data_IF_663708671327
#
_entry.id   IF_663708671327
#
_cell.length_a   1.000
_cell.length_b   1.000
_cell.length_c   1.000
_cell.angle_alpha   90.00
_cell.angle_beta   90.00
_cell.angle_gamma   90.00
#
_symmetry.space_group_name_H-M   'P 1'
#
loop_
_entity.id
_entity.type
_entity.pdbx_description
1 polymer ?
#
# COMPACT_ATOMS: atom_id res chain seq x y z
N UNK A 1 -35.15 14.06 -11.50
CA UNK A 1 -35.07 12.85 -12.28
C UNK A 1 -36.43 12.16 -11.11
N UNK A 2 -37.21 11.58 -11.46
CA UNK A 2 -38.58 11.24 -10.63
C UNK A 2 -38.01 9.83 -10.01
N UNK A 3 -37.62 9.32 -9.14
CA UNK A 3 -37.46 7.97 -8.57
C UNK A 3 -38.94 7.56 -8.72
N UNK A 4 -38.57 6.18 -9.51
CA UNK A 4 -40.28 5.14 -9.21
C UNK A 4 -39.62 4.05 -8.62
N UNK A 5 -40.44 3.94 -7.61
CA UNK A 5 -40.89 2.67 -6.89
C UNK A 5 -40.22 1.10 -7.39
N UNK A 6 -41.12 0.86 -8.52
CA UNK A 6 -39.69 -0.09 -9.52
C UNK A 6 -38.56 0.07 -9.48
N UNK A 7 -37.95 1.07 -9.74
CA UNK A 7 -36.35 1.23 -9.63
C UNK A 7 -35.92 0.52 -8.53
N UNK A 8 -36.24 1.09 -7.67
CA UNK A 8 -35.78 1.40 -6.17
C UNK A 8 -35.97 -0.59 -5.51
N UNK A 9 -37.13 -0.86 -6.02
CA UNK A 9 -37.09 -2.33 -5.94
C UNK A 9 -37.04 -3.09 -6.23
N UNK A 10 -36.05 -3.12 -8.37
CA UNK A 10 -35.45 -3.77 -8.97
C UNK A 10 -34.15 -3.92 -8.21
N UNK A 11 -33.42 -2.85 -7.56
CA UNK A 11 -32.02 -2.67 -6.80
C UNK A 11 -31.71 -3.62 -5.17
N UNK A 12 -33.27 -3.62 -4.77
CA UNK A 12 -33.14 -4.68 -3.38
C UNK A 12 -32.42 -6.07 -3.64
N UNK A 13 -31.55 -6.28 -2.32
CA UNK A 13 -30.57 -7.70 -2.51
C UNK A 13 -29.58 -7.81 -3.43
N UNK A 14 -29.17 -6.59 -4.23
CA UNK A 14 -27.91 -6.37 -5.20
C UNK A 14 -26.99 -6.16 -4.54
N UNK A 15 -25.77 -7.22 -5.33
CA UNK A 15 -24.70 -7.41 -4.24
C UNK A 15 -23.91 -6.43 -4.26
N UNK A 16 -24.07 -4.95 -5.49
CA UNK A 16 -23.10 -4.26 -5.19
C UNK A 16 -23.44 -2.75 -4.54
N UNK A 17 -24.35 -3.41 -3.17
CA UNK A 17 -25.12 -2.58 -2.32
C UNK A 17 -24.35 -3.02 -1.05
N UNK A 18 -23.68 -1.95 0.00
CA UNK A 18 -23.66 -2.67 1.31
C UNK A 18 -24.84 -3.10 2.39
N UNK A 19 -24.22 -3.54 3.17
CA UNK A 19 -25.48 -3.87 4.26
C UNK A 19 -26.49 -2.70 4.42
N UNK A 20 -25.75 -1.73 5.24
CA UNK A 20 -26.43 -0.60 5.24
C UNK A 20 -27.31 -0.11 4.15
N UNK A 21 -26.75 -0.13 2.82
CA UNK A 21 -27.49 0.78 1.71
C UNK A 21 -28.66 -0.47 1.17
N UNK A 22 -28.44 -1.57 1.63
CA UNK A 22 -29.93 -2.29 1.27
C UNK A 22 -30.75 -2.63 2.09
N UNK A 23 -30.80 -2.37 3.74
CA UNK A 23 -31.16 -1.91 4.63
C UNK A 23 -32.38 -0.29 4.36
N UNK A 24 -31.29 0.50 4.16
CA UNK A 24 -31.48 1.62 3.62
C UNK A 24 -32.79 1.90 2.51
N UNK A 25 -32.25 0.62 1.26
CA UNK A 25 -33.25 0.90 -0.21
C UNK A 25 -34.45 -0.47 0.32
N UNK A 26 -34.75 -0.91 1.54
CA UNK A 26 -35.62 -1.69 1.75
C UNK A 26 -36.83 -1.08 2.53
N UNK A 27 -36.34 -0.43 3.11
CA UNK A 27 -36.81 0.62 3.77
C UNK A 27 -37.50 1.52 2.82
N UNK A 28 -36.67 2.46 1.77
CA UNK A 28 -37.30 3.48 1.14
C UNK A 28 -38.28 2.69 0.32
N UNK A 29 -38.60 1.41 0.19
CA UNK A 29 -39.55 0.40 -0.93
C UNK A 29 -40.70 0.55 -0.06
N UNK A 30 -40.79 0.01 1.11
CA UNK A 30 -41.97 -0.06 1.96
C UNK A 30 -42.44 1.26 2.09
N UNK A 31 -41.55 2.97 2.27
CA UNK A 31 -42.14 3.86 2.36
C UNK A 31 -42.81 4.54 1.14
N UNK A 32 -42.39 3.80 -0.24
CA UNK A 32 -43.41 4.73 -1.33
C UNK A 32 -44.19 3.97 -1.46
N UNK A 33 -44.15 2.36 -1.07
CA UNK A 33 -45.40 1.32 -1.16
C UNK A 33 -46.87 2.61 -0.37
N UNK A 34 -46.39 2.69 1.09
CA UNK A 34 -46.97 3.35 1.68
C UNK A 34 -48.04 4.76 1.36
N UNK A 35 -47.29 5.47 -0.17
CA UNK A 35 -47.64 6.27 -0.25
C UNK A 35 -46.73 7.48 0.07
N UNK A 36 -45.88 7.58 0.61
CA UNK A 36 -44.78 8.21 0.97
C UNK A 36 -43.90 8.87 -0.08
N UNK A 37 -43.72 10.22 0.05
CA UNK A 37 -43.07 11.28 -0.70
C UNK A 37 -41.05 11.19 -0.10
N UNK A 38 -40.05 10.92 -1.09
CA UNK A 38 -38.91 10.94 -0.18
C UNK A 38 -38.48 12.36 0.14
N UNK A 39 -37.58 12.80 1.21
CA UNK A 39 -36.83 13.86 1.36
C UNK A 39 -35.83 14.03 0.21
N UNK A 40 -35.29 15.36 0.06
CA UNK A 40 -34.01 15.60 -1.18
C UNK A 40 -32.58 14.48 -0.92
N UNK A 41 -33.01 14.48 0.67
CA UNK A 41 -31.64 13.26 1.38
C UNK A 41 -31.50 12.21 1.08
N UNK A 42 -33.13 11.49 0.99
CA UNK A 42 -33.22 10.13 0.75
C UNK A 42 -32.89 10.11 -0.90
N UNK A 43 -33.09 10.55 -1.92
CA UNK A 43 -33.75 10.71 -2.79
C UNK A 43 -32.34 10.53 -3.73
N UNK A 44 -31.17 11.61 -3.01
CA UNK A 44 -29.56 11.45 -3.21
C UNK A 44 -28.94 10.29 -3.13
N UNK A 45 -29.38 10.08 -1.58
CA UNK A 45 -28.66 8.21 -0.86
C UNK A 45 -29.07 6.78 -2.34
N UNK A 46 -30.33 7.42 -2.70
CA UNK A 46 -31.89 6.23 -3.68
C UNK A 46 -30.95 6.36 -5.08
N UNK A 47 -30.94 7.64 -5.52
CA UNK A 47 -29.76 8.12 -7.01
C UNK A 47 -28.34 7.59 -7.19
N UNK A 48 -27.96 7.53 -5.69
CA UNK A 48 -26.22 7.02 -5.76
C UNK A 48 -26.11 5.51 -5.52
N UNK A 49 -27.57 5.05 -5.23
CA UNK A 49 -27.33 2.95 -5.16
C UNK A 49 -27.88 2.81 -6.21
N UNK A 50 -28.88 3.45 -7.13
CA UNK A 50 -28.98 3.22 -8.98
C UNK A 50 -28.01 3.51 -9.63
N UNK A 51 -27.35 4.09 -9.47
CA UNK A 51 -25.67 4.47 -9.77
C UNK A 51 -24.63 3.38 -9.61
N UNK A 52 -24.97 3.07 -8.68
CA UNK A 52 -23.83 1.81 -8.27
C UNK A 52 -24.13 0.64 -9.06
N UNK A 53 -25.51 0.14 -9.35
CA UNK A 53 -26.45 -0.81 -9.77
C UNK A 53 -26.65 -0.46 -11.30
N UNK A 54 -26.33 0.51 -11.83
CA UNK A 54 -26.64 0.31 -13.30
C UNK A 54 -25.74 -0.86 -13.67
N UNK A 55 -26.30 -1.21 -14.93
CA UNK A 55 -25.41 -2.25 -15.87
C UNK A 55 -23.72 -1.92 -16.12
N UNK A 56 -23.46 -0.91 -16.54
CA UNK A 56 -22.41 -0.28 -16.76
C UNK A 56 -21.53 0.02 -15.61
N UNK A 57 -21.75 -0.03 -14.52
CA UNK A 57 -20.96 0.24 -13.24
C UNK A 57 -20.86 -1.24 -12.75
N UNK A 58 -22.16 -1.97 -12.83
CA UNK A 58 -21.72 -3.36 -12.40
C UNK A 58 -20.52 -3.74 -13.48
N UNK A 59 -20.75 -3.94 -14.99
CA UNK A 59 -19.58 -4.21 -15.60
C UNK A 59 -18.45 -4.01 -15.59
N UNK A 60 -18.32 -2.58 -15.26
CA UNK A 60 -17.03 -1.92 -15.02
C UNK A 60 -16.24 -2.43 -13.71
N UNK A 61 -16.90 -2.46 -13.23
CA UNK A 61 -16.56 -3.38 -11.63
C UNK A 61 -16.46 -4.49 -11.71
N UNK A 62 -17.19 -5.63 -12.53
CA UNK A 62 -16.42 -6.93 -13.11
C UNK A 62 -15.13 -7.21 -13.45
N UNK A 63 -15.32 -6.02 -14.79
CA UNK A 63 -13.74 -5.74 -15.29
C UNK A 63 -12.31 -5.44 -14.39
N UNK A 64 -12.85 -4.50 -13.42
CA UNK A 64 -11.89 -4.22 -12.55
C UNK A 64 -11.52 -5.31 -11.87
N UNK A 65 -12.20 -5.78 -11.61
CA UNK A 65 -12.07 -7.11 -10.46
C UNK A 65 -11.53 -8.48 -10.89
N UNK A 66 -11.37 -8.24 -12.42
CA UNK A 66 -10.62 -9.11 -12.86
C UNK A 66 -9.30 -9.14 -13.34
N UNK A 67 -9.04 -7.28 -14.13
CA UNK A 67 -7.72 -6.98 -14.14
C UNK A 67 -7.04 -6.91 -12.85
N UNK A 68 -7.70 -6.33 -11.13
CA UNK A 68 -7.23 -6.45 -10.37
C UNK A 68 -6.44 -7.96 -10.18
N UNK A 69 -6.86 -8.85 -10.38
CA UNK A 69 -6.29 -10.00 -9.70
C UNK A 69 -5.04 -10.46 -10.37
N UNK A 70 -5.66 -10.24 -11.79
CA UNK A 70 -4.29 -10.50 -12.95
C UNK A 70 -3.23 -9.46 -13.09
N UNK A 71 -3.40 -8.39 -12.74
CA UNK A 71 -2.57 -7.27 -12.61
C UNK A 71 -2.05 -6.72 -11.76
N UNK A 72 -2.72 -6.61 -10.27
CA UNK A 72 -2.51 -4.97 -9.80
C UNK A 72 -2.45 -5.85 -8.25
N UNK A 73 -3.07 -7.13 -7.63
CA UNK A 73 -2.85 -7.72 -6.61
C UNK A 73 -1.64 -7.31 -5.71
N UNK A 74 -0.33 -8.19 -6.54
CA UNK A 74 0.67 -8.05 -6.14
C UNK A 74 1.56 -6.80 -5.85
N UNK A 75 1.19 -5.96 -6.58
CA UNK A 75 1.79 -4.36 -6.16
C UNK A 75 0.90 -3.63 -5.16
N UNK A 76 -0.71 -3.92 -5.21
CA UNK A 76 -1.61 -3.23 -3.78
C UNK A 76 -0.52 -3.75 -2.68
N UNK A 77 -0.43 -5.16 -2.48
CA UNK A 77 0.18 -6.13 -1.33
C UNK A 77 1.20 -5.24 -0.87
N UNK A 78 2.42 -4.92 -2.09
CA UNK A 78 3.60 -4.14 -1.94
C UNK A 78 3.48 -2.85 -0.91
N UNK A 79 2.15 -2.32 -2.07
CA UNK A 79 2.40 -0.94 -1.34
C UNK A 79 1.85 -0.57 -0.04
N UNK A 80 0.77 -1.77 0.43
CA UNK A 80 -0.23 -2.00 1.47
C UNK A 80 1.00 -2.01 2.84
N UNK A 81 2.06 -2.84 2.54
CA UNK A 81 3.05 -3.39 3.48
C UNK A 81 4.15 -2.50 3.69
N UNK A 82 4.25 -1.67 2.53
CA UNK A 82 5.34 0.00 3.06
C UNK A 82 4.03 0.65 3.51
N UNK A 83 2.70 0.73 3.93
CA UNK A 83 2.01 1.96 4.39
C UNK A 83 1.78 1.57 5.57
N UNK A 84 1.87 0.59 5.95
CA UNK A 84 1.06 -0.32 7.25
C UNK A 84 2.30 0.11 8.24
N UNK A 85 3.56 0.38 7.55
CA UNK A 85 5.07 0.73 8.27
C UNK A 85 4.74 2.28 8.96
N UNK A 86 4.25 3.15 7.25
CA UNK A 86 3.70 4.70 7.64
C UNK A 86 2.48 5.25 8.20
N UNK A 87 1.80 4.21 8.62
CA UNK A 87 0.34 4.81 9.35
C UNK A 87 -0.70 5.49 8.08
N UNK A 88 0.31 5.07 6.87
CA UNK A 88 -1.46 5.70 6.16
C UNK A 88 -2.04 4.79 5.28
N UNK A 89 -3.16 5.03 5.06
CA UNK A 89 -4.67 4.00 4.40
C UNK A 89 -4.91 3.08 5.18
N UNK A 90 -4.33 3.08 6.48
CA UNK A 90 -4.90 1.95 7.33
C UNK A 90 -5.97 1.42 7.22
N UNK A 91 -7.14 1.78 7.18
CA UNK A 91 -8.61 0.63 7.04
C UNK A 91 -8.19 -0.51 5.55
N UNK A 92 -7.88 0.08 4.64
CA UNK A 92 -7.72 -0.15 3.36
C UNK A 92 -6.53 -1.69 3.16
N UNK A 93 -5.21 -0.96 3.88
CA UNK A 93 -3.94 -2.01 4.22
C UNK A 93 -4.47 -3.05 5.10
N UNK A 94 -5.39 -2.79 5.97
CA UNK A 94 -5.90 -3.47 6.64
C UNK A 94 -6.78 -4.78 6.33
N UNK A 95 -7.13 -4.73 5.46
CA UNK A 95 -8.15 -5.02 4.67
C UNK A 95 -7.48 -5.75 3.58
N UNK A 96 -6.31 -5.29 2.86
CA UNK A 96 -5.77 -5.96 2.19
C UNK A 96 -4.29 -7.10 2.50
N UNK A 97 -4.17 -7.06 3.32
CA UNK A 97 -2.99 -7.39 4.71
C UNK A 97 -3.72 -9.15 5.92
N UNK A 98 -5.17 -8.72 5.70
CA UNK A 98 -5.87 -9.63 6.32
C UNK A 98 -6.78 -10.45 5.77
N UNK A 99 -7.21 -9.93 4.60
CA UNK A 99 -8.84 -10.63 3.77
C UNK A 99 -7.74 -10.78 2.33
N UNK A 100 -7.87 -12.15 1.67
CA UNK A 100 -7.39 -12.31 0.73
C UNK A 100 -8.35 -12.11 -0.46
N UNK A 101 -9.21 -12.24 0.02
CA UNK A 101 -10.58 -11.90 -1.11
C UNK A 101 -10.75 -10.21 -1.39
N UNK A 102 -10.04 -10.17 -0.13
CA UNK A 102 -10.48 -8.11 -0.54
C UNK A 102 -10.08 -7.62 -1.53
N UNK A 103 -10.95 -7.11 -2.45
CA UNK A 103 -10.50 -5.91 -3.61
C UNK A 103 -10.90 -4.84 -3.98
N UNK A 104 -9.85 -4.15 -3.14
CA UNK A 104 -10.06 -1.80 -3.49
C UNK A 104 -10.80 -1.71 -4.50
N UNK A 105 -11.89 -0.53 -4.35
CA UNK A 105 -12.31 0.27 -5.68
C UNK A 105 -10.73 0.77 -6.10
N UNK A 106 -11.35 0.62 -7.87
CA UNK A 106 -10.23 1.44 -8.35
C UNK A 106 -9.61 3.04 -7.88
N UNK A 107 -10.15 3.61 -7.18
CA UNK A 107 -10.19 4.75 -7.18
C UNK A 107 -9.43 4.66 -5.90
N UNK A 108 -9.68 3.81 -5.18
CA UNK A 108 -8.92 3.54 -3.58
C UNK A 108 -6.96 3.33 -4.10
N UNK A 109 -7.02 1.72 -5.07
CA UNK A 109 -5.95 1.21 -5.60
C UNK A 109 -5.53 2.55 -6.19
N UNK A 110 -5.83 3.49 -7.12
CA UNK A 110 -4.69 4.73 -7.84
C UNK A 110 -4.10 5.66 -6.63
N UNK A 111 -5.05 5.42 -5.72
CA UNK A 111 -4.59 6.86 -4.45
C UNK A 111 -3.58 6.31 -3.76
N UNK A 112 -3.76 5.06 -3.72
CA UNK A 112 -2.40 4.05 -2.89
C UNK A 112 -1.02 3.24 -3.75
N UNK A 113 -1.20 3.28 -4.47
CA UNK A 113 -0.70 2.93 -5.86
C UNK A 113 0.09 3.40 -6.66
N UNK A 114 -0.54 4.84 -7.14
CA UNK A 114 -0.29 5.14 -8.19
C UNK A 114 0.60 6.88 -7.84
N UNK A 115 0.36 6.64 -6.59
CA UNK A 115 1.37 8.26 -5.93
C UNK A 115 2.79 7.89 -6.27
N UNK A 116 3.04 9.06 -6.26
CA UNK A 116 4.59 9.51 -5.99
C UNK A 116 5.41 8.35 -4.44
N UNK A 117 5.07 8.37 -3.87
CA UNK A 117 5.59 7.15 -2.84
C UNK A 117 5.54 6.19 -3.39
N UNK A 118 4.81 5.59 -3.43
CA UNK A 118 4.35 4.05 -4.10
C UNK A 118 5.19 4.00 -5.22
N UNK A 119 4.74 4.90 -6.43
CA UNK A 119 5.66 4.43 -7.61
C UNK A 119 7.31 4.34 -7.51
N UNK A 120 7.85 4.83 -6.07
CA UNK A 120 9.09 5.03 -5.56
C UNK A 120 9.66 3.44 -5.02
N UNK A 121 8.32 2.67 -4.49
CA UNK A 121 8.93 1.68 -3.40
C UNK A 121 8.65 0.19 -4.66
N UNK A 122 7.93 0.59 -5.51
CA UNK A 122 7.65 -0.45 -6.62
C UNK A 122 8.80 -0.18 -7.71
N UNK A 123 9.12 0.64 -7.87
CA UNK A 123 10.42 0.87 -8.40
C UNK A 123 12.10 0.43 -8.11
N UNK A 124 11.84 0.74 -6.52
CA UNK A 124 12.58 0.19 -5.87
C UNK A 124 12.80 -1.49 -5.83
N UNK A 125 11.50 -2.08 -5.57
CA UNK A 125 11.43 -3.81 -5.43
C UNK A 125 11.68 -4.57 -6.95
N UNK A 126 11.62 -3.74 -8.06
CA UNK A 126 12.26 -3.95 -9.19
C UNK A 126 13.66 -4.22 -9.55
N UNK A 127 14.20 -3.00 -9.19
CA UNK A 127 15.29 -2.68 -9.13
C UNK A 127 16.44 -3.61 -8.90
N UNK A 128 17.95 -4.01 -9.66
CA UNK A 128 18.85 -4.89 -8.31
C UNK A 128 19.51 -3.70 -7.67
N UNK A 129 20.28 -4.86 -6.31
CA UNK A 129 20.79 -3.97 -5.42
C UNK A 129 22.17 -3.24 -6.39
N UNK A 130 22.70 -1.90 -5.60
CA UNK A 130 23.48 -1.72 -6.18
C UNK A 130 24.86 -2.50 -5.46
N UNK A 131 24.80 -2.84 -4.45
CA UNK A 131 25.98 -3.81 -4.26
C UNK A 131 25.67 -5.37 -3.76
N UNK A 132 26.15 -5.98 -4.11
CA UNK A 132 26.12 -7.89 -3.78
C UNK A 132 26.86 -8.25 -2.32
N UNK A 133 25.96 -9.08 -1.94
CA UNK A 133 26.92 -9.62 -0.60
C UNK A 133 28.41 -9.83 -0.91
N UNK A 134 29.30 -9.38 0.09
CA UNK A 134 30.46 -9.71 -0.19
C UNK A 134 30.74 -8.15 -0.62
N UNK A 135 29.92 -7.48 -0.99
CA UNK A 135 31.11 -5.82 -1.78
C UNK A 135 32.02 -5.35 -0.41
N UNK A 136 32.58 -4.53 -0.89
CA UNK A 136 33.00 -3.48 -0.17
C UNK A 136 32.68 -2.43 -0.68
N UNK A 137 31.96 -1.43 0.23
CA UNK A 137 31.67 -0.05 0.54
C UNK A 137 32.22 1.06 1.09
N UNK A 138 32.19 2.00 1.13
CA UNK A 138 32.38 3.11 2.12
C UNK A 138 31.30 3.83 2.84
N UNK A 139 30.96 4.22 3.91
CA UNK A 139 30.00 4.92 4.72
C UNK A 139 30.23 6.72 4.02
N UNK A 140 29.14 7.44 3.43
CA UNK A 140 29.61 8.67 3.45
C UNK A 140 29.43 9.28 4.89
N UNK A 141 30.14 10.84 4.43
CA UNK A 141 30.50 11.25 5.51
C UNK A 141 29.06 11.92 6.09
N UNK A 142 28.02 12.42 4.92
CA UNK A 142 26.94 12.99 5.19
C UNK A 142 25.95 12.13 6.41
N UNK A 143 26.12 10.82 6.40
CA UNK A 143 25.56 10.30 7.21
C UNK A 143 24.77 10.88 9.05
N UNK A 144 24.15 10.66 9.54
CA UNK A 144 23.52 10.68 11.01
C UNK A 144 23.06 9.44 11.75
N UNK A 145 23.19 9.61 12.95
CA UNK A 145 22.29 8.87 13.56
C UNK A 145 21.40 7.80 13.16
N UNK A 146 20.47 8.54 12.86
CA UNK A 146 19.51 8.19 12.04
C UNK A 146 19.18 7.31 11.13
N UNK A 147 20.86 7.42 10.23
CA UNK A 147 20.88 6.63 9.06
C UNK A 147 21.70 4.60 9.23
N UNK A 148 22.24 4.86 10.49
CA UNK A 148 22.60 3.77 10.73
C UNK A 148 21.76 2.94 11.77
N UNK A 149 21.76 1.66 11.94
CA UNK A 149 20.31 1.13 12.61
C UNK A 149 21.35 -0.14 13.04
N UNK A 150 21.62 -0.24 14.65
CA UNK A 150 22.23 -1.43 14.96
C UNK A 150 21.66 -2.54 14.55
N UNK A 151 22.33 -3.73 13.80
CA UNK A 151 22.29 -4.90 13.77
C UNK A 151 21.69 -5.56 14.96
N UNK A 152 21.23 -6.75 15.20
CA UNK A 152 21.08 -7.74 16.46
C UNK A 152 22.36 -8.71 16.32
N UNK A 153 22.51 -8.13 17.93
CA UNK A 153 24.13 -8.81 18.23
C UNK A 153 25.24 -7.78 17.77
N UNK A 154 25.06 -6.42 17.16
CA UNK A 154 26.27 -5.65 16.97
C UNK A 154 26.66 -5.06 18.61
N UNK A 155 27.85 -4.42 18.57
CA UNK A 155 28.71 -3.95 19.46
C UNK A 155 27.62 -2.54 19.41
N UNK A 156 28.29 -1.76 20.44
CA UNK A 156 27.49 -0.64 20.01
C UNK A 156 28.65 0.25 19.63
N UNK A 157 28.15 1.47 18.86
CA UNK A 157 29.00 2.03 18.26
C UNK A 157 28.36 3.63 18.00
N UNK A 158 29.33 4.97 17.88
CA UNK A 158 28.70 6.06 17.65
C UNK A 158 29.06 6.37 16.12
N UNK A 159 27.97 6.73 15.58
CA UNK A 159 27.32 6.82 14.34
C UNK A 159 28.92 7.49 13.75
N UNK A 160 29.36 8.89 14.35
CA UNK A 160 30.55 9.33 13.63
C UNK A 160 31.30 8.74 13.32
N UNK A 161 31.67 7.93 14.18
CA UNK A 161 32.98 6.93 14.06
C UNK A 161 32.88 5.39 12.80
N UNK A 162 31.81 5.87 12.38
CA UNK A 162 31.17 5.02 11.10
C UNK A 162 31.54 5.80 10.09
N UNK A 163 31.35 7.38 9.94
CA UNK A 163 31.24 7.86 8.70
C UNK A 163 33.27 7.73 8.07
N UNK A 164 32.57 7.32 7.21
CA UNK A 164 33.94 7.14 5.66
C UNK A 164 34.73 5.73 6.30
N UNK A 165 34.26 5.43 7.10
CA UNK A 165 34.70 4.03 7.40
C UNK A 165 34.60 2.63 6.18
N UNK A 166 35.64 2.11 5.80
CA UNK A 166 35.09 0.73 5.19
C UNK A 166 34.24 -0.48 5.47
N UNK A 167 33.19 -0.68 4.51
CA UNK A 167 32.53 -1.45 5.08
C UNK A 167 32.17 -3.04 4.62
N UNK A 168 31.89 -4.08 4.38
CA UNK A 168 31.52 -5.50 3.83
C UNK A 168 30.59 -6.03 3.65
N UNK A 169 29.03 -5.76 2.78
CA UNK A 169 27.92 -5.92 2.29
C UNK A 169 27.73 -7.14 3.14
N UNK A 170 27.03 -7.78 4.22
CA UNK A 170 26.67 -9.18 4.76
C UNK A 170 25.10 -9.65 4.36
N UNK A 171 24.35 -8.72 4.13
CA UNK A 171 22.70 -9.07 4.36
C UNK A 171 22.08 -8.04 3.38
N UNK A 172 21.07 -8.36 2.70
CA UNK A 172 19.80 -7.83 2.19
C UNK A 172 19.00 -7.66 2.82
N UNK A 173 17.81 -6.57 2.36
CA UNK A 173 16.44 -6.52 3.14
C UNK A 173 15.74 -6.95 2.19
N UNK A 174 14.67 -7.66 1.85
CA UNK A 174 14.07 -8.07 0.56
C UNK A 174 13.47 -7.04 0.76
N UNK A 175 13.30 -6.37 -0.46
CA UNK A 175 11.94 -5.04 -0.60
C UNK A 175 10.83 -5.87 -1.21
N UNK A 176 10.73 -6.95 -1.22
CA UNK A 176 9.09 -6.97 -1.75
C UNK A 176 9.03 -7.91 0.08
N UNK A 177 9.29 -8.24 1.03
CA UNK A 177 8.97 -8.69 2.33
C UNK A 177 8.61 -6.94 2.94
N UNK A 178 10.32 -6.56 3.24
CA UNK A 178 10.09 -4.98 3.82
C UNK A 178 10.26 -4.13 2.53
N UNK A 179 8.78 -3.75 1.98
CA UNK A 179 9.24 -2.62 1.01
C UNK A 179 9.47 -0.97 1.35
N UNK A 180 10.26 -0.67 0.84
CA UNK A 180 10.73 1.18 0.99
C UNK A 180 11.11 2.00 -0.16
N UNK A 181 11.28 3.26 0.20
CA UNK A 181 11.34 3.79 -0.70
C UNK A 181 13.05 3.88 -1.23
N UNK A 182 13.79 2.95 -0.72
CA UNK A 182 15.41 2.74 -0.79
C UNK A 182 15.21 1.62 0.07
N UNK A 183 16.66 0.98 -0.92
CA UNK A 183 16.78 -0.21 -0.39
C UNK A 183 17.65 -0.48 0.95
N UNK A 184 17.89 -1.24 1.58
CA UNK A 184 18.43 -1.32 2.81
C UNK A 184 19.28 -2.97 2.71
N UNK A 185 20.67 -2.05 3.23
CA UNK A 185 21.83 -3.30 3.30
C UNK A 185 22.47 -3.69 4.82
N UNK A 186 22.88 -4.39 5.34
CA UNK A 186 23.39 -4.56 6.47
C UNK A 186 24.73 -4.59 6.54
N UNK A 187 25.73 -4.17 6.95
CA UNK A 187 27.28 -3.80 6.95
C UNK A 187 27.86 -4.22 7.62
N UNK A 188 29.21 -4.97 7.92
CA UNK A 188 30.09 -5.17 8.64
C UNK A 188 31.31 -4.37 8.95
N UNK A 189 31.65 -3.64 9.55
CA UNK A 189 32.93 -2.43 9.73
C UNK A 189 34.00 -3.03 9.58
N UNK A 190 34.95 -2.64 8.85
CA UNK A 190 36.14 -3.93 8.52
C UNK A 190 37.23 -3.41 9.81
N UNK A 191 36.75 -2.55 10.15
CA UNK A 191 38.01 -1.76 11.45
C UNK A 191 37.66 -2.62 12.84
N UNK A 192 35.96 -3.47 13.14
CA UNK A 192 35.69 -3.92 13.96
C UNK A 192 34.53 -4.95 13.86
N UNK A 193 34.74 -6.32 12.54
CA UNK A 193 33.50 -7.03 12.37
C UNK A 193 32.04 -7.18 13.57
N UNK A 194 32.60 -6.70 14.86
CA UNK A 194 31.21 -7.40 15.67
C UNK A 194 30.29 -5.60 15.36
N UNK A 195 30.91 -4.65 14.86
CA UNK A 195 30.26 -3.85 14.64
C UNK A 195 29.21 -3.81 13.39
N UNK A 196 28.07 -4.17 13.66
CA UNK A 196 27.02 -4.65 12.18
C UNK A 196 25.53 -3.48 12.24
N UNK A 197 25.39 -3.23 11.03
CA UNK A 197 24.40 -2.38 10.79
C UNK A 197 23.67 -2.18 9.51
N UNK A 198 22.20 -1.80 9.69
CA UNK A 198 21.39 -1.66 8.57
C UNK A 198 21.57 -0.20 8.21
N UNK A 199 21.81 0.02 6.94
CA UNK A 199 21.50 1.36 6.31
C UNK A 199 21.05 1.22 5.09
N UNK A 200 20.22 2.56 4.52
CA UNK A 200 20.08 2.22 2.95
C UNK A 200 21.14 2.32 2.19
N UNK A 201 21.01 1.55 1.03
CA UNK A 201 22.40 1.70 0.42
C UNK A 201 22.92 2.56 -0.43
N UNK A 202 21.95 4.17 -0.61
CA UNK A 202 22.52 5.38 -0.63
C UNK A 202 23.00 6.09 0.24
N UNK A 203 23.48 5.95 1.43
CA UNK A 203 24.42 6.03 2.67
C UNK A 203 25.74 5.46 2.15
N UNK A 204 25.64 4.57 1.36
CA UNK A 204 26.88 3.92 0.65
C UNK A 204 27.71 4.72 -0.28
N UNK A 205 29.29 4.13 -0.68
CA UNK A 205 29.78 5.14 -1.69
C UNK A 205 30.92 3.59 -2.10
N UNK A 206 31.01 3.08 -3.43
CA UNK A 206 31.91 2.49 -3.88
C UNK A 206 33.21 3.26 -3.49
N UNK A 207 34.37 2.13 -3.73
CA UNK A 207 35.97 2.90 -3.90
C UNK A 207 35.87 3.31 -4.95
N UNK A 208 36.58 4.86 -4.93
CA UNK A 208 37.02 5.20 -6.01
C UNK A 208 38.37 3.89 -6.79
N UNK A 209 37.85 3.76 -7.79
CA UNK A 209 39.20 2.64 -8.60
C UNK A 209 40.23 3.73 -9.06
#
# INVERSE_FOLDING_TARGET
>A
MLITQQQVENIIGHKCLSSWEQGFIESIADQMKKGRTLSNNQERIVTRCLEKTSPENVASREEWEKEYVEQHRETALLCARYYNREGYFQIMVHNLLSDESYIPTREHYTKMCENKYAKKVIENSKTPFQYGLGDLARVRKTITYNHLIPAAGSEAFHHSKMRNEAVIIIDQEDPKENPGQHKRVCCSAIINPAIQFWCEERKLKGFKR
#
